data_IF_868947403633
#
_entry.id   IF_868947403633
#
_cell.length_a   1.000
_cell.length_b   1.000
_cell.length_c   1.000
_cell.angle_alpha   90.00
_cell.angle_beta   90.00
_cell.angle_gamma   90.00
#
_symmetry.space_group_name_H-M   'P 1'
#
loop_
_entity.id
_entity.type
_entity.pdbx_description
1 polymer ?
#
# COMPACT_ATOMS: atom_id res chain seq x y z
N UNK A 1 5.21 35.29 4.19
CA UNK A 1 4.35 34.51 5.54
C UNK A 1 3.40 34.02 5.16
N UNK A 2 2.80 32.85 5.06
CA UNK A 2 1.70 32.29 5.06
C UNK A 2 0.32 32.99 6.23
N UNK A 3 0.47 33.55 6.84
CA UNK A 3 -0.21 33.71 7.67
C UNK A 3 -0.62 32.47 8.55
N UNK A 4 -0.29 31.26 8.51
CA UNK A 4 -0.31 29.93 9.44
C UNK A 4 -1.95 29.34 8.51
N UNK A 5 -2.42 29.63 7.38
CA UNK A 5 -3.81 29.39 7.56
C UNK A 5 -3.76 27.68 6.33
N UNK A 6 -4.30 26.57 6.52
CA UNK A 6 -4.81 25.40 5.99
C UNK A 6 -6.30 25.22 6.08
N UNK A 7 -6.21 24.40 4.56
CA UNK A 7 -8.06 23.70 4.81
C UNK A 7 -7.69 22.85 5.04
N UNK A 8 -8.40 22.07 5.62
CA UNK A 8 -8.36 20.40 5.96
C UNK A 8 -9.88 19.87 5.55
N UNK A 9 -9.61 18.78 4.84
CA UNK A 9 -10.76 18.16 3.85
C UNK A 9 -11.04 16.33 4.78
N UNK A 10 -11.31 16.48 5.64
CA UNK A 10 -11.56 15.09 6.39
C UNK A 10 -12.24 14.00 5.89
N UNK A 11 -11.70 12.75 5.45
CA UNK A 11 -12.09 11.48 4.90
C UNK A 11 -13.65 10.91 5.81
N UNK A 12 -13.68 9.68 5.05
CA UNK A 12 -15.48 8.70 5.73
C UNK A 12 -14.70 8.27 7.10
N UNK A 13 -13.73 8.28 7.49
CA UNK A 13 -13.73 8.30 8.66
C UNK A 13 -12.98 9.62 9.50
N UNK A 14 -13.08 10.56 10.16
CA UNK A 14 -12.63 11.45 10.04
C UNK A 14 -11.40 11.52 11.25
N UNK A 15 -11.28 10.48 12.32
CA UNK A 15 -10.17 9.81 13.29
C UNK A 15 -9.87 9.02 13.02
N UNK A 16 -8.72 8.54 13.58
CA UNK A 16 -8.18 6.93 13.85
C UNK A 16 -8.66 6.39 15.32
N UNK A 17 -7.99 5.38 15.68
CA UNK A 17 -8.19 4.73 17.02
C UNK A 17 -7.63 5.48 17.76
N UNK A 18 -6.86 6.17 18.16
CA UNK A 18 -6.09 7.13 18.59
C UNK A 18 -6.50 8.50 18.44
N UNK A 19 -8.05 8.87 18.20
CA UNK A 19 -8.29 10.08 18.30
C UNK A 19 -7.35 11.39 17.07
N UNK A 20 -6.38 10.67 16.11
CA UNK A 20 -5.62 11.66 15.44
C UNK A 20 -6.65 12.29 14.01
N UNK A 21 -6.69 13.05 14.06
CA UNK A 21 -7.37 13.84 12.92
C UNK A 21 -6.98 13.08 11.83
N UNK A 22 -7.49 12.74 10.52
CA UNK A 22 -7.55 11.91 9.59
C UNK A 22 -7.96 13.23 8.45
N UNK A 23 -7.43 13.87 7.40
CA UNK A 23 -7.75 15.02 6.74
C UNK A 23 -6.79 15.05 6.00
N UNK A 24 -7.07 15.54 4.40
CA UNK A 24 -6.72 15.98 3.17
C UNK A 24 -6.14 17.13 3.58
N UNK A 25 -4.82 17.74 3.93
CA UNK A 25 -4.62 19.27 3.96
C UNK A 25 -4.15 20.18 2.42
N UNK A 26 -4.91 21.24 2.33
CA UNK A 26 -4.72 22.26 1.51
C UNK A 26 -4.17 23.26 1.59
N UNK A 27 -3.45 23.77 0.80
CA UNK A 27 -2.66 25.27 0.67
C UNK A 27 -3.75 26.50 0.15
N UNK A 28 -3.45 27.38 0.65
CA UNK A 28 -4.41 28.71 0.31
C UNK A 28 -4.45 28.48 -1.32
N UNK A 29 -3.87 28.49 -2.27
CA UNK A 29 -4.66 28.29 -3.38
C UNK A 29 -5.11 26.93 -3.79
N UNK A 30 -5.78 25.92 -2.98
CA UNK A 30 -6.16 24.69 -2.87
C UNK A 30 -5.54 23.83 -3.94
N UNK A 31 -4.15 23.59 -3.68
CA UNK A 31 -3.00 22.88 -3.72
C UNK A 31 -2.92 21.72 -2.19
N UNK A 32 -3.05 20.46 -3.02
CA UNK A 32 -2.74 19.13 -1.87
C UNK A 32 -1.49 19.14 -1.21
N UNK A 33 -1.23 19.34 -0.69
CA UNK A 33 0.11 19.27 0.64
C UNK A 33 0.49 18.48 0.58
N UNK A 34 0.11 16.91 0.24
CA UNK A 34 0.17 15.23 0.33
C UNK A 34 0.42 15.22 -1.28
N UNK A 35 0.09 15.38 -2.30
CA UNK A 35 0.31 15.76 -3.48
C UNK A 35 1.51 15.96 -3.56
N UNK A 36 1.76 17.33 -3.10
CA UNK A 36 3.13 18.10 -3.58
C UNK A 36 4.34 17.46 -3.03
N UNK A 37 3.98 17.09 -1.79
CA UNK A 37 5.26 16.22 -1.15
C UNK A 37 5.60 14.88 -1.86
N UNK A 38 4.40 14.06 -2.00
CA UNK A 38 4.64 13.10 -3.36
C UNK A 38 5.46 13.28 -4.56
N UNK A 39 5.01 14.73 -5.47
CA UNK A 39 5.76 14.30 -6.06
C UNK A 39 7.08 15.10 -6.25
N UNK A 40 7.24 15.76 -5.28
CA UNK A 40 8.56 16.15 -4.72
C UNK A 40 9.80 15.00 -3.78
N UNK A 41 9.08 13.47 -3.87
CA UNK A 41 9.51 12.41 -3.24
C UNK A 41 9.90 12.44 -1.53
N UNK A 42 8.87 13.40 -1.07
CA UNK A 42 9.10 13.02 0.35
C UNK A 42 8.32 12.10 0.63
N UNK A 43 7.83 10.94 0.61
CA UNK A 43 7.27 9.79 0.93
C UNK A 43 6.83 9.34 -0.14
N UNK A 44 5.78 7.93 0.63
CA UNK A 44 4.95 7.15 0.28
C UNK A 44 3.56 6.97 0.09
N UNK A 45 3.10 7.17 -1.26
CA UNK A 45 1.35 6.91 -1.01
C UNK A 45 1.07 5.59 -1.10
N UNK A 46 -0.04 5.86 0.30
CA UNK A 46 -0.65 5.15 0.84
C UNK A 46 -2.43 4.81 0.95
N UNK A 47 -2.78 3.88 0.64
CA UNK A 47 -4.41 3.74 0.30
C UNK A 47 -4.45 2.72 1.62
N UNK A 48 -5.40 3.70 2.57
CA UNK A 48 -5.98 3.22 4.15
C UNK A 48 -7.52 3.36 3.45
N UNK A 49 -8.39 2.16 3.48
CA UNK A 49 -9.93 2.08 3.47
C UNK A 49 -10.62 2.62 4.86
N UNK A 50 -11.95 3.23 4.97
CA UNK A 50 -12.60 3.70 3.09
C UNK A 50 -12.25 5.15 2.94
N UNK A 51 -10.70 5.74 3.82
CA UNK A 51 -10.53 7.10 3.09
C UNK A 51 -9.23 6.94 2.02
N UNK A 52 -9.64 6.25 0.55
CA UNK A 52 -9.08 6.00 -0.57
C UNK A 52 -9.84 7.07 -1.65
N UNK A 53 -10.13 8.08 -1.11
CA UNK A 53 -10.89 9.04 -2.49
C UNK A 53 -9.98 9.61 -3.23
N UNK A 54 -8.11 9.72 -2.80
CA UNK A 54 -7.12 10.77 -3.55
C UNK A 54 -6.31 9.74 -3.55
N UNK A 55 -6.75 8.58 -3.74
CA UNK A 55 -5.61 7.27 -3.92
C UNK A 55 -5.10 7.88 -5.61
N UNK A 56 -5.79 7.83 -6.52
CA UNK A 56 -5.70 8.12 -7.97
C UNK A 56 -4.61 9.02 -8.25
N UNK A 57 -5.11 10.60 -7.56
CA UNK A 57 -3.94 11.10 -7.72
C UNK A 57 -2.47 11.12 -6.95
N UNK A 58 -2.91 10.67 -5.67
CA UNK A 58 -1.44 10.95 -5.04
C UNK A 58 -0.56 9.75 -5.82
N UNK A 59 -1.19 8.86 -6.49
CA UNK A 59 -0.33 7.29 -7.07
C UNK A 59 0.31 8.56 -8.21
N UNK A 60 -0.95 9.43 -8.98
CA UNK A 60 0.08 10.15 -10.33
C UNK A 60 0.98 11.32 -9.67
N UNK A 61 0.75 11.62 -8.58
CA UNK A 61 1.78 12.57 -8.10
C UNK A 61 3.39 11.88 -7.50
N UNK A 62 3.48 10.64 -6.59
CA UNK A 62 4.50 10.03 -6.43
C UNK A 62 4.90 9.60 -7.94
N UNK A 63 4.50 8.71 -8.97
CA UNK A 63 5.28 8.55 -10.52
C UNK A 63 5.66 9.55 -10.87
N UNK A 64 5.19 10.78 -10.36
CA UNK A 64 6.43 12.22 -10.94
C UNK A 64 7.81 11.75 -10.41
N UNK A 65 8.03 11.95 -8.93
CA UNK A 65 8.83 11.46 -7.80
C UNK A 65 9.86 10.18 -8.66
N UNK A 66 8.96 9.45 -8.42
CA UNK A 66 9.45 7.92 -9.09
C UNK A 66 10.68 8.10 -10.30
N UNK A 67 9.89 8.52 -11.40
CA UNK A 67 10.36 9.12 -12.61
C UNK A 67 11.94 10.29 -12.90
N UNK A 68 11.49 10.62 -12.17
CA UNK A 68 12.41 11.68 -11.66
C UNK A 68 13.58 11.39 -10.60
N UNK A 69 13.59 10.28 -10.27
CA UNK A 69 14.53 10.01 -9.00
C UNK A 69 14.67 10.33 -7.83
N UNK A 70 13.48 11.20 -7.55
CA UNK A 70 14.00 12.10 -6.48
C UNK A 70 13.27 11.84 -4.81
N UNK A 71 14.15 12.06 -4.26
CA UNK A 71 13.81 11.71 -2.64
C UNK A 71 14.17 10.60 -2.22
N UNK A 72 13.25 9.87 -1.78
CA UNK A 72 13.16 8.49 -1.85
C UNK A 72 13.16 7.67 -2.58
N UNK A 73 13.24 8.04 -3.87
CA UNK A 73 13.16 7.47 -4.80
C UNK A 73 14.44 7.75 -5.92
N UNK A 74 15.45 8.20 -5.29
CA UNK A 74 16.61 8.43 -6.12
C UNK A 74 17.31 6.97 -6.47
N UNK A 75 17.29 5.56 -4.90
CA UNK A 75 17.50 4.57 -5.45
C UNK A 75 16.10 3.57 -5.57
N UNK A 76 16.04 2.81 -6.12
CA UNK A 76 14.63 1.81 -5.97
C UNK A 76 14.49 1.47 -4.30
N UNK A 77 13.52 1.91 -3.50
CA UNK A 77 13.03 0.99 -2.53
C UNK A 77 12.47 -0.50 -2.04
N UNK A 78 12.14 -0.63 -3.29
CA UNK A 78 11.25 -2.00 -3.67
C UNK A 78 12.23 -2.79 -3.43
N UNK A 79 11.85 -3.95 -2.55
CA UNK A 79 12.70 -4.71 -2.07
C UNK A 79 11.93 -6.20 -2.20
N UNK A 80 13.30 -7.40 -2.77
CA UNK A 80 11.97 -8.82 -2.80
C UNK A 80 11.25 -9.43 -1.41
N UNK A 81 10.24 -10.00 -1.85
CA UNK A 81 9.42 -10.32 -0.93
C UNK A 81 10.66 -11.49 0.31
N UNK A 82 11.74 -12.20 -0.71
CA UNK A 82 12.32 -13.19 0.39
C UNK A 82 13.32 -12.33 0.88
N UNK A 83 13.64 -10.82 0.35
CA UNK A 83 14.80 -10.61 1.01
C UNK A 83 14.10 -9.27 2.63
N UNK A 84 12.81 -9.65 3.06
CA UNK A 84 12.34 -8.92 4.27
C UNK A 84 12.84 -9.35 5.51
N UNK A 85 13.22 -8.11 5.98
CA UNK A 85 14.24 -8.98 7.34
C UNK A 85 13.50 -8.15 8.93
N UNK A 86 12.27 -7.01 8.65
CA UNK A 86 11.45 -6.59 9.70
C UNK A 86 10.17 -6.32 8.85
N UNK A 87 9.55 -6.12 9.71
CA UNK A 87 7.64 -5.39 10.17
C UNK A 87 8.17 -3.73 9.69
N UNK A 88 6.88 -3.25 8.96
CA UNK A 88 7.07 -1.70 8.99
C UNK A 88 6.52 -1.53 7.45
N UNK A 89 6.18 -0.19 7.07
CA UNK A 89 5.73 0.02 5.45
C UNK A 89 6.31 -0.80 4.44
N UNK A 90 6.55 -1.08 3.99
CA UNK A 90 7.78 -1.47 2.58
C UNK A 90 6.73 -1.48 1.22
N UNK A 91 7.89 -1.69 -0.17
CA UNK A 91 7.54 -1.58 -1.36
C UNK A 91 8.12 -2.97 -1.61
N UNK A 92 7.54 -4.28 -2.04
CA UNK A 92 7.69 -5.53 -2.10
C UNK A 92 7.49 -5.78 -3.95
N UNK A 93 8.78 -6.13 -4.64
CA UNK A 93 8.24 -7.15 -5.57
C UNK A 93 8.65 -8.14 -5.65
N UNK A 94 7.62 -9.24 -6.65
CA UNK A 94 8.28 -10.69 -6.49
C UNK A 94 7.17 -11.03 -7.73
N UNK A 95 7.20 -12.51 -7.43
CA UNK A 95 6.05 -13.53 -8.42
C UNK A 95 5.15 -14.06 -7.63
N UNK A 96 3.95 -13.88 -8.10
CA UNK A 96 2.79 -14.29 -7.45
C UNK A 96 2.84 -15.74 -7.86
N UNK A 97 2.60 -16.44 -6.51
CA UNK A 97 2.71 -17.87 -6.83
C UNK A 97 1.50 -18.87 -6.30
N UNK A 98 0.58 -18.33 -5.74
CA UNK A 98 -0.04 -19.06 -5.01
C UNK A 98 -1.46 -17.83 -5.51
N UNK A 99 -2.79 -18.00 -4.82
CA UNK A 99 -3.96 -17.70 -5.07
C UNK A 99 -5.28 -18.13 -4.46
N UNK A 100 -5.62 -17.37 -3.51
CA UNK A 100 -6.86 -18.76 -3.02
C UNK A 100 -7.86 -17.37 -2.88
N UNK A 101 -8.87 -17.26 -3.32
CA UNK A 101 -10.17 -16.91 -2.82
C UNK A 101 -11.05 -17.28 -2.40
N UNK A 102 -11.54 -17.22 -0.76
CA UNK A 102 -12.79 -18.39 -0.55
C UNK A 102 -13.53 -16.87 0.58
N UNK A 103 -14.57 -17.58 1.22
CA UNK A 103 -15.56 -16.49 2.10
C UNK A 103 -14.49 -15.94 3.13
N UNK A 104 -13.52 -16.69 3.52
CA UNK A 104 -12.69 -15.99 4.58
C UNK A 104 -12.23 -14.34 4.13
N UNK A 105 -11.87 -14.50 2.76
CA UNK A 105 -10.74 -13.23 1.96
C UNK A 105 -10.23 -13.64 0.66
N UNK A 106 -8.99 -13.04 0.17
CA UNK A 106 -8.29 -13.07 -0.93
C UNK A 106 -6.84 -13.21 -0.07
N UNK A 107 -6.42 -14.47 -0.52
CA UNK A 107 -4.87 -14.80 -0.28
C UNK A 107 -4.12 -14.64 -1.46
N UNK A 108 -2.90 -14.28 -1.66
CA UNK A 108 -1.81 -13.99 -2.48
C UNK A 108 -1.05 -14.38 -2.29
N UNK A 109 -0.28 -15.34 -2.49
CA UNK A 109 1.44 -15.50 -2.05
C UNK A 109 2.15 -15.04 -2.89
N UNK A 110 3.59 -14.32 -2.58
CA UNK A 110 4.59 -13.56 -3.41
C UNK A 110 5.74 -14.33 -2.96
N UNK A 111 6.47 -14.54 -4.15
CA UNK A 111 7.67 -15.79 -3.73
C UNK A 111 7.93 -16.77 -3.26
N UNK A 112 6.50 -17.40 -2.71
CA UNK A 112 6.50 -18.14 -1.30
C UNK A 112 7.14 -17.90 -0.16
N UNK A 113 7.23 -16.57 0.01
CA UNK A 113 8.12 -15.75 1.05
C UNK A 113 7.06 -14.62 2.18
N UNK A 114 6.32 -13.98 1.12
CA UNK A 114 4.78 -13.27 1.84
C UNK A 114 3.71 -13.47 1.33
N UNK A 115 2.80 -13.74 2.37
CA UNK A 115 1.18 -13.57 2.13
C UNK A 115 0.51 -12.24 2.02
N UNK A 116 0.29 -11.89 1.20
CA UNK A 116 -0.68 -10.90 0.94
C UNK A 116 -2.71 -11.34 1.17
N UNK A 117 -3.33 -10.50 2.21
CA UNK A 117 -4.33 -11.03 2.55
C UNK A 117 -5.21 -9.93 2.37
N UNK A 118 -6.06 -9.89 1.44
CA UNK A 118 -7.60 -9.27 1.77
C UNK A 118 -8.54 -9.34 2.29
N UNK A 119 -9.02 -8.96 3.66
CA UNK A 119 -10.40 -9.27 4.37
C UNK A 119 -11.27 -9.25 3.71
N UNK A 120 -12.08 -10.44 4.32
CA UNK A 120 -13.38 -11.07 3.90
C UNK A 120 -14.42 -9.56 3.47
N UNK A 121 -14.46 -9.16 4.80
CA UNK A 121 -15.51 -7.27 4.82
C UNK A 121 -14.71 -6.25 3.11
N UNK A 122 -13.87 -6.64 2.61
CA UNK A 122 -12.93 -5.84 2.10
C UNK A 122 -13.49 -6.90 0.61
N UNK A 123 -13.77 -8.07 0.48
CA UNK A 123 -13.40 -8.74 -0.68
C UNK A 123 -14.27 -8.05 -1.87
N UNK A 124 -15.50 -7.92 -1.77
CA UNK A 124 -16.55 -6.82 -2.23
C UNK A 124 -15.98 -5.76 -3.41
N UNK A 125 -15.02 -5.25 -2.31
CA UNK A 125 -13.65 -3.71 -3.47
C UNK A 125 -13.52 -4.29 -4.39
N UNK A 126 -12.88 -6.10 -4.26
CA UNK A 126 -11.46 -6.53 -5.12
C UNK A 126 -12.67 -7.56 -6.43
N UNK A 127 -12.86 -7.03 -7.16
CA UNK A 127 -13.53 -7.91 -8.38
C UNK A 127 -12.20 -8.77 -8.72
N UNK A 128 -13.05 -9.87 -9.58
CA UNK A 128 -12.49 -11.35 -10.10
C UNK A 128 -11.23 -10.69 -10.69
N UNK A 129 -11.09 -10.00 -11.71
CA UNK A 129 -10.21 -9.38 -12.75
C UNK A 129 -8.90 -9.01 -11.88
N UNK A 130 -9.22 -8.67 -10.53
CA UNK A 130 -8.27 -7.89 -9.78
C UNK A 130 -6.83 -8.95 -9.59
N UNK A 131 -7.39 -10.35 -9.22
CA UNK A 131 -6.70 -11.84 -9.46
C UNK A 131 -6.15 -12.46 -10.42
N UNK A 132 -6.90 -12.13 -11.63
CA UNK A 132 -7.03 -12.98 -12.97
C UNK A 132 -5.70 -12.94 -13.26
N UNK A 133 -5.35 -13.76 -13.73
CA UNK A 133 -3.97 -14.34 -14.65
C UNK A 133 -2.91 -13.47 -13.81
N UNK A 134 -2.82 -13.80 -12.73
CA UNK A 134 -2.00 -12.56 -12.04
C UNK A 134 -0.87 -13.76 -11.46
N UNK A 135 -1.13 -15.53 -11.17
CA UNK A 135 -0.40 -16.38 -11.07
C UNK A 135 1.12 -16.56 -11.84
N UNK A 136 2.17 -16.36 -11.64
CA UNK A 136 3.26 -16.46 -12.94
C UNK A 136 3.87 -15.10 -13.06
N UNK A 137 3.06 -13.96 -12.67
CA UNK A 137 3.33 -12.47 -13.33
C UNK A 137 3.92 -11.58 -11.89
N UNK A 138 4.79 -11.13 -12.91
CA UNK A 138 5.44 -10.04 -10.68
C UNK A 138 5.02 -8.91 -11.10
N UNK A 139 4.55 -8.70 -9.75
CA UNK A 139 3.59 -7.95 -8.87
C UNK A 139 4.70 -6.68 -7.99
N UNK A 140 4.21 -5.56 -8.01
CA UNK A 140 4.89 -4.92 -6.96
C UNK A 140 3.79 -4.68 -5.92
N UNK A 141 4.21 -4.57 -5.03
CA UNK A 141 3.13 -4.26 -3.27
C UNK A 141 3.56 -3.56 -2.29
N UNK A 142 2.28 -2.24 -1.75
CA UNK A 142 3.49 -1.66 -0.65
C UNK A 142 1.84 -2.29 0.35
N UNK A 143 2.54 -1.62 1.46
CA UNK A 143 1.69 -1.33 2.43
C UNK A 143 2.49 -1.99 3.90
N UNK A 144 1.80 -2.74 5.07
CA UNK A 144 2.68 -2.77 6.49
C UNK A 144 2.79 -4.28 6.02
N UNK A 145 3.69 -4.33 5.87
CA UNK A 145 4.26 -5.95 6.47
C UNK A 145 4.73 -6.21 8.08
N UNK A 146 3.95 -6.80 8.39
CA UNK A 146 3.62 -7.54 9.72
C UNK A 146 4.45 -8.91 9.99
N UNK A 147 5.12 -9.23 10.89
CA UNK A 147 5.77 -10.83 11.63
C UNK A 147 5.38 -11.18 12.34
N UNK A 148 4.30 -12.11 11.61
CA UNK A 148 3.30 -13.39 12.51
C UNK A 148 4.54 -14.10 13.77
N UNK A 149 6.15 -14.43 13.19
CA UNK A 149 6.41 -14.88 14.61
C UNK A 149 6.54 -14.69 15.76
N UNK A 150 6.24 -13.16 15.94
CA UNK A 150 6.40 -12.59 17.21
C UNK A 150 5.37 -12.59 18.01
N UNK A 151 3.39 -12.66 17.29
CA UNK A 151 2.66 -13.31 18.24
C UNK A 151 2.26 -14.30 18.79
N UNK A 152 2.76 -15.16 17.91
CA UNK A 152 2.45 -17.00 17.58
C UNK A 152 3.55 -17.44 17.14
N UNK A 153 4.01 -19.03 17.78
CA UNK A 153 5.18 -19.59 17.02
C UNK A 153 4.41 -20.48 15.90
N UNK A 154 5.14 -20.52 14.36
CA UNK A 154 4.45 -20.20 13.22
C UNK A 154 4.36 -21.85 12.87
N UNK A 155 3.34 -22.51 12.68
CA UNK A 155 2.92 -23.75 12.21
C UNK A 155 3.72 -24.13 10.69
N UNK A 156 4.39 -25.42 10.63
CA UNK A 156 4.89 -25.94 9.70
C UNK A 156 4.23 -25.49 8.87
N UNK A 157 4.79 -25.00 7.70
CA UNK A 157 4.27 -24.47 6.12
C UNK A 157 4.24 -23.04 6.09
N UNK A 158 3.81 -22.37 7.38
CA UNK A 158 3.16 -21.29 7.95
C UNK A 158 4.17 -19.83 7.24
N UNK A 159 3.66 -18.88 6.29
CA UNK A 159 4.63 -17.91 6.26
C UNK A 159 4.51 -17.09 7.22
N UNK A 160 6.11 -16.37 7.58
CA UNK A 160 6.39 -15.21 8.22
C UNK A 160 5.58 -13.82 7.86
N UNK A 161 6.05 -13.65 6.73
CA UNK A 161 5.46 -12.13 6.34
C UNK A 161 4.04 -11.97 5.77
N UNK A 162 3.11 -11.28 6.40
CA UNK A 162 2.01 -10.56 5.93
C UNK A 162 1.75 -9.51 5.56
N UNK A 163 0.65 -9.21 4.82
CA UNK A 163 0.49 -7.70 4.33
C UNK A 163 -0.53 -7.31 4.37
N UNK A 164 -1.20 -6.53 4.72
CA UNK A 164 -2.51 -6.53 4.55
C UNK A 164 -3.39 -5.69 3.40
N UNK A 165 -3.90 -5.44 2.16
CA UNK A 165 -4.40 -5.12 0.95
C UNK A 165 -5.73 -4.29 1.20
N UNK A 166 -5.71 -3.26 1.64
CA UNK A 166 -6.80 -2.61 2.00
C UNK A 166 -7.88 -1.96 0.65
N UNK A 167 -6.58 -1.29 0.12
CA UNK A 167 -7.11 -1.17 -1.27
C UNK A 167 -6.48 -2.00 -3.10
N UNK A 168 -7.55 -1.55 -3.81
CA UNK A 168 -6.50 -2.29 -4.95
C UNK A 168 -5.40 -1.76 -5.50
N UNK A 169 -5.00 -0.18 -5.42
CA UNK A 169 -4.14 0.62 -5.57
C UNK A 169 -2.65 -0.07 -4.87
N UNK A 170 -2.58 -0.82 -3.64
CA UNK A 170 -1.79 -1.34 -2.87
C UNK A 170 -0.75 -2.65 -3.76
N UNK A 171 -1.54 -3.16 -5.10
CA UNK A 171 -0.70 -4.23 -5.41
C UNK A 171 -1.10 -3.74 -7.29
N UNK A 172 0.42 -3.72 -7.75
CA UNK A 172 0.67 -3.59 -9.26
C UNK A 172 1.06 -4.65 -9.86
N UNK A 173 0.95 -4.64 -11.14
CA UNK A 173 1.48 -5.74 -12.23
C UNK A 173 2.68 -4.86 -12.88
N UNK A 174 4.07 -5.60 -12.80
CA UNK A 174 4.98 -4.72 -13.39
C UNK A 174 5.10 -5.53 -14.59
N UNK A 175 4.74 -4.71 -15.62
CA UNK A 175 5.23 -5.01 -16.93
C UNK A 175 7.17 -4.77 -17.41
N UNK A 176 7.55 -5.33 -17.41
CA UNK A 176 9.03 -4.92 -17.79
C UNK A 176 8.74 -4.32 -19.30
#
# INVERSE_FOLDING_TARGET
>A
ENGGRVGLRTGREARDKYGRTLAQVYGRSGDNLSARLLSEGLGFHVAVAPNVSLVTCQKQAERVARKAGRGVWRHSPVQGASALRSSGFALVGGKASHIQRNRSGIRIEIDNSLILQVPARLQRDFPASFTAGLIGRRVEVRGWVLDRSRKSPLKPGEKRWLLMLTDRSMLERVNR
#
